data_IF_038336880248
#
_entry.id   IF_038336880248
#
_cell.length_a   1.000
_cell.length_b   1.000
_cell.length_c   1.000
_cell.angle_alpha   90.00
_cell.angle_beta   90.00
_cell.angle_gamma   90.00
#
_symmetry.space_group_name_H-M   'P 1'
#
loop_
_entity.id
_entity.type
_entity.pdbx_description
1 polymer ?
#
# COMPACT_ATOMS: atom_id res chain seq x y z
N UNK A 1 -2.87 -8.86 -21.84
CA UNK A 1 -2.47 -7.34 -21.40
C UNK A 1 -3.97 -6.45 -20.77
N UNK A 2 -4.96 -7.07 -20.99
CA UNK A 2 -6.69 -6.68 -21.01
C UNK A 2 -6.46 -6.54 -19.35
N UNK A 3 -6.56 -7.40 -18.83
CA UNK A 3 -6.36 -8.06 -17.79
C UNK A 3 -5.56 -7.84 -16.83
N UNK A 4 -4.20 -7.35 -17.47
CA UNK A 4 -3.28 -6.32 -15.82
C UNK A 4 -3.15 -5.15 -16.44
N UNK A 5 -4.21 -4.37 -17.16
CA UNK A 5 -4.18 -3.03 -17.50
C UNK A 5 -5.74 -2.48 -16.14
N UNK A 6 -6.61 -3.59 -16.34
CA UNK A 6 -7.79 -3.37 -15.64
C UNK A 6 -7.40 -3.92 -13.76
N UNK A 7 -6.52 -4.78 -13.39
CA UNK A 7 -6.54 -4.81 -12.19
C UNK A 7 -5.58 -3.37 -11.84
N UNK A 8 -4.98 -3.51 -13.03
CA UNK A 8 -3.84 -1.81 -12.32
C UNK A 8 -4.68 -0.67 -11.64
N UNK A 9 -5.69 -0.70 -12.87
CA UNK A 9 -6.89 0.38 -13.27
C UNK A 9 -7.16 0.66 -11.36
N UNK A 10 -8.02 -0.84 -11.32
CA UNK A 10 -8.91 -0.84 -10.38
C UNK A 10 -7.99 -0.79 -9.06
N UNK A 11 -6.84 -1.15 -8.81
CA UNK A 11 -5.88 -1.24 -7.81
C UNK A 11 -5.76 0.28 -7.07
N UNK A 12 -5.57 1.08 -8.32
CA UNK A 12 -5.89 2.54 -8.06
C UNK A 12 -6.69 3.23 -7.33
N UNK A 13 -8.24 2.76 -7.89
CA UNK A 13 -9.05 3.55 -7.71
C UNK A 13 -10.30 3.29 -6.78
N UNK A 14 -10.49 1.95 -6.83
CA UNK A 14 -11.52 1.03 -6.47
C UNK A 14 -10.73 0.45 -5.22
N UNK A 15 -10.04 -0.53 -5.67
CA UNK A 15 -9.49 -1.16 -4.42
C UNK A 15 -8.62 -0.44 -3.61
N UNK A 16 -8.80 1.05 -3.32
CA UNK A 16 -7.13 1.75 -3.03
C UNK A 16 -7.04 1.54 -1.49
N UNK A 17 -6.13 1.00 -0.76
CA UNK A 17 -5.84 0.61 0.44
C UNK A 17 -6.05 1.75 1.51
N UNK A 18 -5.85 3.07 1.37
CA UNK A 18 -6.79 4.13 1.94
C UNK A 18 -8.05 4.50 1.77
N UNK A 19 -8.93 4.52 0.62
CA UNK A 19 -10.01 4.89 1.06
C UNK A 19 -11.24 3.27 1.05
N UNK A 20 -10.84 2.42 0.46
CA UNK A 20 -11.69 1.23 0.29
C UNK A 20 -11.51 0.18 1.98
N UNK A 21 -9.96 0.34 2.51
CA UNK A 21 -9.69 -0.50 3.53
C UNK A 21 -9.17 0.32 4.30
N UNK A 22 -9.22 1.28 4.25
CA UNK A 22 -8.46 2.33 5.22
C UNK A 22 -7.10 1.88 6.07
N UNK A 23 -6.27 1.14 5.18
CA UNK A 23 -5.09 0.89 5.63
C UNK A 23 -4.03 1.37 5.73
N UNK A 24 -2.72 1.32 6.31
CA UNK A 24 -1.92 2.64 6.42
C UNK A 24 -1.77 3.48 7.08
N UNK A 25 -3.04 3.91 7.68
CA UNK A 25 -3.95 5.80 7.74
C UNK A 25 -2.79 5.87 9.21
N UNK A 26 -1.91 5.12 9.94
CA UNK A 26 -1.22 5.99 10.88
C UNK A 26 0.16 6.43 10.20
N UNK A 27 0.91 6.23 8.90
CA UNK A 27 2.04 6.77 8.36
C UNK A 27 1.06 7.93 7.82
N UNK A 28 -0.12 7.62 7.21
CA UNK A 28 -1.02 8.67 5.98
C UNK A 28 -1.00 9.69 6.87
N UNK A 29 -1.46 9.33 8.19
CA UNK A 29 -2.17 10.88 8.87
C UNK A 29 -1.10 11.25 9.52
N UNK A 30 0.34 10.38 10.02
CA UNK A 30 1.07 11.51 10.90
C UNK A 30 2.16 12.30 9.82
N UNK A 31 2.53 11.14 8.05
CA UNK A 31 3.28 12.51 7.02
C UNK A 31 2.28 13.47 6.09
N UNK A 32 1.08 13.77 6.29
CA UNK A 32 0.59 14.20 5.25
C UNK A 32 0.36 15.48 5.52
N UNK A 33 1.38 16.08 6.45
CA UNK A 33 1.39 17.41 7.41
C UNK A 33 1.97 18.47 5.99
N UNK A 34 3.14 18.04 5.11
CA UNK A 34 3.57 18.93 3.88
C UNK A 34 4.01 17.71 2.80
N UNK A 35 3.75 18.66 1.69
CA UNK A 35 3.18 17.60 0.13
C UNK A 35 4.91 16.94 -0.06
N UNK A 36 6.03 17.54 0.21
CA UNK A 36 7.11 17.19 -0.48
C UNK A 36 7.75 15.96 0.66
N UNK A 37 7.53 15.68 1.74
CA UNK A 37 7.46 14.90 2.77
C UNK A 37 6.43 13.19 2.46
N UNK A 38 5.18 14.06 2.25
CA UNK A 38 4.52 13.11 1.32
C UNK A 38 4.78 12.25 0.42
N UNK A 39 5.05 13.15 -0.49
CA UNK A 39 5.75 12.43 -2.11
C UNK A 39 6.48 11.30 -1.87
N UNK A 40 7.79 12.18 -1.30
CA UNK A 40 8.96 11.17 -0.69
C UNK A 40 8.46 9.90 0.33
N UNK A 41 7.78 10.15 0.89
CA UNK A 41 7.30 8.42 1.78
C UNK A 41 6.51 7.81 0.71
N UNK A 42 5.09 8.50 -0.06
CA UNK A 42 4.65 7.59 -0.97
C UNK A 42 5.31 7.14 -1.82
N UNK A 43 6.19 7.40 -2.65
CA UNK A 43 7.16 6.79 -3.53
C UNK A 43 7.92 5.54 -3.07
N UNK A 44 8.61 6.04 -1.59
CA UNK A 44 9.53 4.95 -0.65
C UNK A 44 8.67 3.61 -0.96
N UNK A 45 7.18 3.85 0.05
CA UNK A 45 5.96 2.64 -0.15
C UNK A 45 5.81 2.10 -1.48
N UNK A 46 5.74 2.99 -2.37
CA UNK A 46 5.30 2.17 -3.74
C UNK A 46 6.67 1.25 -4.32
N UNK A 47 7.66 1.80 -3.90
CA UNK A 47 9.28 1.18 -4.27
C UNK A 47 9.22 -0.14 -3.28
N UNK A 48 8.64 -0.12 -2.42
CA UNK A 48 8.62 -1.25 -1.19
C UNK A 48 7.90 -2.41 -1.72
N UNK A 49 6.35 -1.65 -2.11
CA UNK A 49 5.34 -2.76 -2.55
C UNK A 49 5.73 -3.65 -4.02
N UNK A 50 6.37 -2.59 -4.70
CA UNK A 50 7.00 -3.11 -6.27
C UNK A 50 7.78 -4.27 -5.64
N UNK A 51 8.66 -4.48 -4.65
CA UNK A 51 9.76 -5.52 -4.38
C UNK A 51 8.95 -6.77 -3.59
N UNK A 52 8.24 -6.30 -2.74
CA UNK A 52 7.76 -7.60 -1.44
C UNK A 52 6.24 -7.84 -2.02
N UNK A 53 5.32 -7.32 -2.82
CA UNK A 53 4.35 -8.27 -3.07
C UNK A 53 4.92 -9.61 -3.92
N UNK A 54 5.59 -9.39 -4.96
CA UNK A 54 6.08 -10.39 -5.95
C UNK A 54 7.11 -11.12 -5.32
N UNK A 55 8.00 -10.92 -4.73
CA UNK A 55 8.74 -11.99 -3.63
C UNK A 55 7.76 -12.50 -2.45
N UNK A 56 6.46 -11.80 -2.16
CA UNK A 56 5.69 -12.56 -1.10
C UNK A 56 4.51 -13.61 -2.11
N UNK A 57 4.57 -13.04 -3.22
CA UNK A 57 4.10 -13.85 -4.64
C UNK A 57 4.49 -15.34 -4.59
N UNK A 58 5.56 -15.41 -4.79
CA UNK A 58 6.79 -16.29 -4.94
C UNK A 58 7.06 -17.24 -3.96
N UNK A 59 6.79 -16.42 -3.16
CA UNK A 59 6.84 -17.51 -1.57
C UNK A 59 5.47 -18.11 -1.42
N UNK A 60 4.25 -17.42 -1.77
CA UNK A 60 2.77 -18.09 -1.71
C UNK A 60 2.81 -19.44 -2.88
N UNK A 61 3.33 -19.09 -3.86
CA UNK A 61 3.61 -20.41 -4.88
C UNK A 61 4.45 -21.18 -4.99
N UNK A 62 5.42 -21.08 -4.24
CA UNK A 62 6.13 -21.87 -4.04
C UNK A 62 6.93 -22.39 -2.85
N UNK A 63 6.39 -21.81 -1.54
CA UNK A 63 6.73 -22.67 -0.64
C UNK A 63 5.84 -22.91 0.34
N UNK A 64 4.29 -21.87 0.17
CA UNK A 64 3.34 -22.11 0.64
C UNK A 64 2.50 -22.88 0.46
N UNK A 65 2.31 -23.09 -1.03
CA UNK A 65 1.13 -23.69 -2.17
C UNK A 65 0.87 -25.17 -1.42
N UNK A 66 -0.13 -26.00 -1.28
CA UNK A 66 -0.58 -26.92 -1.04
C UNK A 66 0.24 -28.30 -1.48
N UNK A 67 1.29 -28.05 -2.29
CA UNK A 67 1.89 -29.13 -2.77
C UNK A 67 3.43 -28.68 -3.33
N UNK A 68 3.80 -27.30 -2.35
CA UNK A 68 4.99 -26.63 -2.49
C UNK A 68 6.26 -27.60 -2.24
N UNK A 69 6.39 -27.95 -0.62
CA UNK A 69 7.96 -28.53 -0.31
C UNK A 69 7.25 -29.63 0.74
N UNK A 70 6.28 -29.50 1.28
CA UNK A 70 6.20 -30.80 1.87
C UNK A 70 4.91 -31.24 1.93
N UNK A 71 4.63 -32.34 0.67
CA UNK A 71 3.02 -32.89 0.23
C UNK A 71 1.95 -33.48 1.37
N UNK A 72 1.08 -32.55 1.00
CA UNK A 72 0.04 -32.80 2.53
C UNK A 72 0.32 -32.24 3.59
N UNK A 73 0.55 -30.78 3.71
CA UNK A 73 1.07 -29.86 4.84
C UNK A 73 0.22 -28.63 4.04
N UNK A 74 -0.54 -28.32 4.80
CA UNK A 74 -1.16 -26.77 4.52
C UNK A 74 -0.26 -25.73 5.67
N UNK A 75 0.73 -24.99 4.57
CA UNK A 75 1.75 -24.17 5.10
C UNK A 75 0.95 -22.60 5.16
N UNK A 76 -0.65 -22.37 4.86
CA UNK A 76 -0.77 -21.43 4.34
C UNK A 76 -1.17 -20.80 5.89
N UNK A 77 -1.43 -21.79 6.80
CA UNK A 77 -1.40 -20.84 7.82
C UNK A 77 -0.26 -19.76 8.54
N UNK A 78 1.13 -20.18 8.08
CA UNK A 78 2.56 -19.67 8.15
C UNK A 78 2.41 -18.84 7.60
N UNK A 79 1.85 -17.97 6.41
CA UNK A 79 1.48 -17.31 5.38
C UNK A 79 1.82 -15.72 6.00
N UNK A 80 0.80 -15.22 7.18
CA UNK A 80 0.95 -14.22 7.95
C UNK A 80 2.70 -14.13 8.65
N UNK A 81 2.89 -14.98 9.17
CA UNK A 81 4.39 -14.56 9.64
C UNK A 81 5.21 -14.86 9.08
N UNK A 82 5.73 -15.05 7.79
CA UNK A 82 6.45 -15.19 6.75
C UNK A 82 6.14 -14.12 5.77
N UNK A 83 5.19 -13.47 5.77
CA UNK A 83 5.44 -12.06 4.24
C UNK A 83 5.32 -11.30 5.70
N UNK A 84 5.10 -11.42 7.05
CA UNK A 84 6.02 -9.91 7.76
C UNK A 84 7.33 -10.32 7.98
N UNK A 85 7.95 -11.71 7.68
CA UNK A 85 9.00 -11.40 8.10
C UNK A 85 9.73 -11.31 6.85
N UNK A 86 9.32 -11.34 5.73
CA UNK A 86 10.24 -11.09 4.26
C UNK A 86 10.07 -9.08 4.16
N UNK A 87 9.04 -8.78 4.44
CA UNK A 87 8.49 -7.33 4.55
C UNK A 87 9.38 -6.59 5.45
N UNK A 88 9.44 -6.89 6.79
CA UNK A 88 10.50 -6.49 8.02
C UNK A 88 12.40 -6.35 6.90
N UNK A 89 12.20 -7.93 6.34
CA UNK A 89 13.63 -7.79 5.99
C UNK A 89 14.05 -7.24 4.87
N UNK A 90 13.42 -6.95 3.57
CA UNK A 90 13.12 -5.81 2.71
C UNK A 90 13.12 -4.47 2.89
N UNK A 91 12.24 -4.37 3.84
CA UNK A 91 12.31 -2.63 4.47
C UNK A 91 13.69 -2.11 4.90
N UNK A 92 14.44 -3.27 5.53
CA UNK A 92 15.61 -3.17 6.45
C UNK A 92 16.76 -2.97 5.39
N UNK A 93 16.52 -3.60 4.34
CA UNK A 93 17.54 -3.79 3.20
C UNK A 93 17.34 -2.70 2.51
N UNK A 94 15.98 -2.07 2.40
CA UNK A 94 15.93 -0.03 1.81
C UNK A 94 16.42 0.77 2.70
N UNK A 95 16.46 0.12 3.52
CA UNK A 95 16.78 1.36 5.01
C UNK A 95 17.93 1.94 4.56
N UNK A 96 18.97 0.81 4.92
CA UNK A 96 20.56 0.96 4.54
C UNK A 96 21.02 1.39 3.04
N UNK A 97 19.99 0.80 1.78
CA UNK A 97 20.39 1.31 0.84
C UNK A 97 19.67 2.82 0.43
N UNK A 98 18.77 3.50 1.45
CA UNK A 98 18.62 5.00 0.92
C UNK A 98 19.61 5.79 2.14
N UNK A 99 20.05 5.23 3.28
CA UNK A 99 20.90 5.71 4.28
C UNK A 99 22.60 5.96 3.50
N UNK A 100 22.86 5.12 2.54
CA UNK A 100 23.63 5.05 1.93
C UNK A 100 23.78 5.83 0.54
N UNK A 101 22.83 5.43 -0.31
CA UNK A 101 22.96 6.62 -1.29
C UNK A 101 22.65 8.24 -1.20
N UNK A 102 21.35 8.24 -0.25
CA UNK A 102 20.84 9.48 -0.17
C UNK A 102 20.63 9.95 1.37
N UNK A 103 21.96 10.18 2.15
CA UNK A 103 21.32 10.91 3.22
C UNK A 103 20.56 11.86 3.41
N UNK A 104 20.56 13.31 2.39
CA UNK A 104 19.42 14.19 2.84
C UNK A 104 18.02 13.58 2.95
N UNK A 105 17.78 12.42 1.95
CA UNK A 105 16.42 11.92 1.83
C UNK A 105 16.30 11.05 3.46
N UNK A 106 17.14 10.51 3.59
CA UNK A 106 17.31 9.86 4.79
C UNK A 106 17.10 10.42 5.99
N UNK A 107 17.69 11.43 6.13
CA UNK A 107 17.40 12.84 6.98
C UNK A 107 15.99 13.70 6.80
N UNK A 108 15.41 13.61 6.01
CA UNK A 108 14.28 14.23 6.05
C UNK A 108 12.90 12.85 6.22
N UNK A 109 13.01 11.28 5.55
CA UNK A 109 12.06 10.66 5.48
C UNK A 109 12.86 9.76 7.82
N UNK A 110 13.70 9.83 8.41
CA UNK A 110 14.64 9.54 8.89
C UNK A 110 13.63 8.80 10.16
N UNK A 111 12.56 9.18 10.67
CA UNK A 111 11.85 8.42 11.80
C UNK A 111 10.89 7.83 11.15
N UNK A 112 10.51 8.09 9.48
CA UNK A 112 9.44 7.55 9.09
C UNK A 112 9.84 6.54 8.19
N UNK A 113 11.02 5.86 8.51
CA UNK A 113 11.57 5.10 7.90
C UNK A 113 10.76 3.47 8.19
N UNK A 114 11.17 3.42 9.72
CA UNK A 114 10.54 2.31 10.51
C UNK A 114 9.30 2.31 10.29
N UNK A 115 8.16 3.50 10.07
CA UNK A 115 6.96 3.01 9.56
C UNK A 115 6.43 2.26 8.62
N UNK A 116 7.28 2.41 7.90
CA UNK A 116 7.26 1.56 6.10
C UNK A 116 7.21 -0.23 6.59
N UNK A 117 7.95 -0.28 7.22
CA UNK A 117 8.01 -2.15 7.89
C UNK A 117 7.01 -2.03 8.27
N UNK A 118 6.51 -1.59 9.31
CA UNK A 118 5.09 -1.64 10.18
C UNK A 118 3.53 -1.07 9.19
N UNK A 119 4.34 -0.89 8.35
CA UNK A 119 2.90 -0.14 7.50
C UNK A 119 1.65 -1.00 7.30
N UNK A 120 0.40 -0.97 7.59
CA UNK A 120 -0.81 -2.00 7.43
C UNK A 120 -0.97 -1.89 5.84
N UNK A 121 -0.79 -0.90 5.09
CA UNK A 121 -0.82 -1.15 3.44
C UNK A 121 -0.16 -2.18 3.37
N UNK A 122 1.23 -2.13 3.14
CA UNK A 122 1.98 -2.59 2.76
C UNK A 122 1.97 -4.69 2.95
N UNK A 123 1.21 -4.41 4.41
CA UNK A 123 0.78 -5.97 4.89
C UNK A 123 -0.65 -6.40 3.99
N UNK A 124 -1.59 -5.50 4.25
CA UNK A 124 -2.65 -5.40 3.20
C UNK A 124 -2.25 -6.32 2.09
N UNK A 125 -1.45 -5.55 1.51
CA UNK A 125 -1.51 -5.38 -0.09
C UNK A 125 -1.12 -6.95 -0.34
N UNK A 126 -0.46 -7.86 0.35
CA UNK A 126 0.49 -9.22 0.57
C UNK A 126 -0.76 -10.02 1.21
N UNK A 127 -1.73 -9.78 2.05
CA UNK A 127 -2.72 -10.78 2.07
C UNK A 127 -3.70 -10.64 1.05
N UNK A 128 -3.90 -9.11 0.56
CA UNK A 128 -4.62 -9.46 -0.19
C UNK A 128 -4.45 -10.13 -1.69
N UNK A 129 -3.53 -9.70 -1.95
CA UNK A 129 -2.58 -10.89 -3.30
C UNK A 129 -2.67 -12.07 -3.10
N UNK A 130 -2.50 -13.32 -1.36
CA UNK A 130 -2.52 -14.35 -1.06
C UNK A 130 -4.08 -14.23 -1.39
N UNK A 131 -5.42 -13.88 -0.85
CA UNK A 131 -6.42 -14.28 -1.40
C UNK A 131 -6.89 -14.11 -2.72
N UNK A 132 -6.20 -12.99 -3.52
CA UNK A 132 -6.40 -13.03 -5.27
C UNK A 132 -6.03 -14.26 -5.97
N UNK A 133 -4.50 -14.58 -5.43
CA UNK A 133 -4.15 -15.83 -5.67
C UNK A 133 -4.84 -17.48 -5.59
N UNK A 134 -5.62 -16.99 -4.58
CA UNK A 134 -6.18 -18.46 -4.10
C UNK A 134 -8.15 -18.76 -4.95
N UNK A 135 -8.41 -16.99 -5.79
CA UNK A 135 -9.44 -17.02 -6.07
C UNK A 135 -9.32 -17.67 -7.82
N UNK A 136 -10.83 -17.72 -8.03
CA UNK A 136 -11.18 -18.56 -9.87
C UNK A 136 -10.11 -17.75 -10.66
N UNK A 137 -10.06 -18.35 -12.01
CA UNK A 137 -9.31 -17.66 -13.19
C UNK A 137 -10.14 -17.05 -14.01
N UNK A 138 -11.57 -16.80 -13.56
CA UNK A 138 -12.88 -15.87 -14.60
C UNK A 138 -13.12 -14.77 -13.51
N UNK A 139 -12.39 -14.63 -12.19
CA UNK A 139 -12.24 -13.08 -11.27
C UNK A 139 -11.44 -11.78 -11.74
N UNK A 140 -12.10 -11.36 -12.34
CA UNK A 140 -11.44 -9.50 -12.93
C UNK A 140 -10.33 -9.47 -11.80
N UNK A 141 -10.25 -10.09 -10.70
CA UNK A 141 -9.09 -9.63 -9.31
C UNK A 141 -7.91 -10.42 -9.44
N UNK A 142 -8.14 -12.14 -10.13
CA UNK A 142 -7.16 -13.21 -10.34
C UNK A 142 -5.88 -12.70 -10.20
N UNK A 143 -5.07 -12.89 -9.87
CA UNK A 143 -3.54 -12.64 -9.84
C UNK A 143 -2.33 -14.57 -9.83
N UNK A 144 -2.68 -14.74 -11.37
CA UNK A 144 -2.37 -16.07 -12.06
C UNK A 144 -0.66 -16.11 -12.17
N UNK A 145 -0.22 -14.89 -12.26
CA UNK A 145 1.42 -14.48 -12.86
C UNK A 145 2.13 -13.69 -11.91
N UNK A 146 3.19 -13.33 -11.84
CA UNK A 146 4.22 -12.46 -11.36
C UNK A 146 3.91 -10.77 -12.45
N UNK A 147 3.65 -10.92 -13.30
CA UNK A 147 3.34 -9.98 -14.00
C UNK A 147 1.76 -9.19 -13.47
N UNK A 148 0.89 -10.02 -13.12
CA UNK A 148 0.29 -9.46 -12.42
C UNK A 148 0.22 -9.27 -11.19
N UNK A 149 0.98 -9.65 -10.13
CA UNK A 149 1.27 -9.33 -8.84
C UNK A 149 2.17 -8.04 -8.97
N UNK A 150 3.44 -7.94 -10.10
CA UNK A 150 3.40 -6.14 -10.38
C UNK A 150 2.73 -5.39 -10.71
N UNK A 151 1.54 -5.60 -11.29
CA UNK A 151 0.32 -4.86 -12.23
C UNK A 151 -0.57 -4.25 -10.35
N UNK A 152 -0.60 -5.42 -10.26
CA UNK A 152 -1.33 -5.00 -8.47
C UNK A 152 -0.37 -3.85 -7.79
N UNK A 153 0.92 -4.88 -7.61
CA UNK A 153 2.15 -4.15 -6.64
C UNK A 153 2.04 -2.21 -6.84
N UNK A 154 2.27 -2.05 -8.39
CA UNK A 154 2.29 -0.71 -9.00
C UNK A 154 0.50 -0.02 -8.58
N UNK A 155 -0.02 -0.48 -9.09
CA UNK A 155 -1.49 0.13 -8.91
C UNK A 155 -1.74 0.69 -7.23
N UNK A 156 -1.44 -0.24 -6.07
CA UNK A 156 -1.51 -0.38 -4.99
C UNK A 156 -1.02 0.93 -4.57
N UNK A 157 0.24 0.85 -4.95
CA UNK A 157 1.32 2.18 -4.77
C UNK A 157 0.94 3.36 -4.92
N UNK A 158 0.69 3.70 -6.59
CA UNK A 158 0.42 4.60 -7.01
C UNK A 158 -1.14 4.84 -6.12
N UNK A 159 -2.09 4.48 -6.25
CA UNK A 159 -3.13 4.38 -5.44
C UNK A 159 -3.25 5.35 -3.62
N UNK A 160 -2.02 4.82 -3.01
CA UNK A 160 -1.57 4.66 -1.68
C UNK A 160 -1.01 6.53 -1.90
N UNK A 161 0.73 6.70 -3.26
CA UNK A 161 0.73 7.63 -3.38
C UNK A 161 -0.10 9.26 -3.42
N UNK A 162 -0.87 8.44 -4.39
CA UNK A 162 -2.58 9.57 -4.87
C UNK A 162 -3.03 10.27 -3.30
N UNK A 163 -3.61 9.66 -2.91
CA UNK A 163 -4.25 9.54 -1.81
C UNK A 163 -3.46 9.94 -0.66
N UNK A 164 -2.52 10.11 -0.35
CA UNK A 164 -1.12 10.56 0.67
C UNK A 164 -1.12 12.11 0.35
N UNK A 165 -0.48 12.17 -1.09
CA UNK A 165 -0.25 13.70 -1.70
C UNK A 165 -1.54 14.51 -1.44
N UNK A 166 -2.92 14.08 -2.02
CA UNK A 166 -3.64 14.86 -2.40
C UNK A 166 -4.21 14.99 -0.64
N UNK A 167 -4.38 14.26 0.26
CA UNK A 167 -4.34 14.65 1.61
C UNK A 167 -3.55 15.81 2.33
N UNK A 168 -1.81 15.32 1.48
CA UNK A 168 -1.23 16.81 1.91
C UNK A 168 -1.44 17.96 1.54
N UNK A 169 -1.85 18.30 0.07
CA UNK A 169 -2.41 19.11 -0.18
C UNK A 169 -2.98 19.91 -0.19
N UNK A 170 -4.77 19.32 0.54
CA UNK A 170 -5.35 19.94 1.13
C UNK A 170 -5.48 20.41 2.79
N UNK A 171 -4.41 19.33 2.95
CA UNK A 171 -3.93 19.79 4.56
C UNK A 171 -3.00 21.31 5.09
N UNK A 172 -2.28 21.30 3.79
CA UNK A 172 -1.47 22.63 3.40
C UNK A 172 -1.98 23.91 3.38
N UNK A 173 -3.25 23.46 2.03
CA UNK A 173 -4.26 24.57 2.36
C UNK A 173 -5.01 25.35 2.74
N UNK A 174 -5.40 24.12 3.92
CA UNK A 174 -6.15 24.38 5.05
C UNK A 174 -5.93 24.87 6.31
N UNK A 175 -4.17 24.84 6.22
CA UNK A 175 -3.69 25.73 7.00
C UNK A 175 -3.96 27.32 7.24
N UNK A 176 -4.41 27.47 5.86
CA UNK A 176 -4.30 29.03 5.62
C UNK A 176 -6.10 29.42 5.90
N UNK A 177 -6.86 28.59 6.27
CA UNK A 177 -8.49 28.43 6.64
C UNK A 177 -8.43 29.15 8.06
N UNK A 178 -9.39 29.76 8.27
CA UNK A 178 -10.16 29.37 9.80
C UNK A 178 -11.30 28.27 10.14
N UNK A 179 -10.06 27.33 10.91
CA UNK A 179 -11.02 26.32 10.90
C UNK A 179 -11.97 26.21 12.68
N UNK A 180 -12.91 25.84 12.94
CA UNK A 180 -13.49 26.45 14.39
C UNK A 180 -12.85 25.59 15.41
N UNK A 181 -12.27 25.90 16.52
CA UNK A 181 -10.98 25.12 17.69
C UNK A 181 -11.70 23.88 18.06
N UNK A 182 -13.12 23.56 18.42
CA UNK A 182 -13.02 22.39 18.12
C UNK A 182 -12.89 21.13 17.60
N UNK A 183 -12.78 21.46 16.16
CA UNK A 183 -12.28 21.10 15.15
C UNK A 183 -11.18 20.67 14.60
N UNK A 184 -10.35 21.46 15.62
CA UNK A 184 -8.78 21.71 14.76
C UNK A 184 -7.69 20.84 15.04
N UNK A 185 -7.07 19.77 13.84
CA UNK A 185 -6.01 18.90 14.30
C UNK A 185 -6.43 17.89 13.25
N UNK A 186 -6.54 16.49 14.20
CA UNK A 186 -7.04 15.57 13.80
C UNK A 186 -8.47 15.28 13.58
N UNK A 187 -9.38 16.38 13.78
CA UNK A 187 -10.91 15.78 13.74
C UNK A 187 -11.18 16.49 11.83
N UNK A 188 -10.91 17.91 11.86
CA UNK A 188 -10.78 17.96 10.23
C UNK A 188 -10.32 17.20 9.39
N UNK A 189 -9.26 16.89 9.91
CA UNK A 189 -7.97 15.77 9.10
C UNK A 189 -9.32 14.41 8.48
N UNK A 190 -10.05 13.58 9.55
CA UNK A 190 -10.63 12.69 9.41
C UNK A 190 -12.27 13.25 8.84
N UNK A 191 -12.41 14.12 8.66
CA UNK A 191 -13.39 14.95 8.10
C UNK A 191 -13.55 14.57 6.38
N UNK A 192 -12.49 15.40 6.50
CA UNK A 192 -11.36 15.50 4.89
C UNK A 192 -11.36 14.37 4.38
N UNK A 193 -10.27 13.03 4.83
CA UNK A 193 -10.15 11.85 4.54
C UNK A 193 -11.56 11.27 4.03
N UNK A 194 -12.57 11.00 5.25
CA UNK A 194 -14.20 10.34 5.19
C UNK A 194 -14.24 11.27 3.41
N UNK A 195 -14.61 12.33 3.44
CA UNK A 195 -15.13 13.13 2.00
C UNK A 195 -14.38 12.79 0.60
N UNK A 196 -12.50 12.54 0.74
CA UNK A 196 -11.94 11.86 -0.22
C UNK A 196 -12.39 10.31 -0.47
N UNK A 197 -12.89 9.55 1.01
CA UNK A 197 -13.40 8.33 0.99
C UNK A 197 -14.30 8.14 -0.30
N UNK A 198 -15.87 9.01 0.28
CA UNK A 198 -16.76 9.39 -0.31
C UNK A 198 -16.41 9.25 -2.07
N UNK A 199 -16.04 10.49 -2.04
CA UNK A 199 -15.84 10.82 -3.72
C UNK A 199 -15.22 9.62 -4.49
N UNK A 200 -13.98 8.71 -4.02
CA UNK A 200 -13.12 7.77 -4.50
C UNK A 200 -14.58 7.00 -4.67
N UNK A 201 -15.19 6.09 -3.97
CA UNK A 201 -16.50 5.59 -3.83
C UNK A 201 -17.61 5.61 -5.14
N UNK A 202 -17.22 6.97 -5.97
CA UNK A 202 -17.74 6.59 -7.46
C UNK A 202 -17.36 6.09 -8.21
N UNK A 203 -16.41 5.47 -8.33
CA UNK A 203 -15.41 4.83 -9.37
C UNK A 203 -15.79 3.10 -8.93
N UNK A 204 -16.23 3.18 -7.90
CA UNK A 204 -16.73 1.58 -7.68
C UNK A 204 -18.04 0.77 -8.22
N UNK A 205 -18.47 2.10 -8.66
CA UNK A 205 -19.43 1.64 -10.38
C UNK A 205 -18.87 1.04 -11.52
N UNK A 206 -17.65 1.63 -11.82
CA UNK A 206 -16.78 1.21 -13.10
C UNK A 206 -16.57 -0.66 -13.27
N UNK A 207 -17.24 -1.06 -13.92
CA UNK A 207 -16.96 -2.26 -14.39
C UNK A 207 -16.12 -2.09 -15.52
N UNK A 208 -14.63 -2.07 -15.20
CA UNK A 208 -13.29 -2.27 -16.13
C UNK A 208 -12.86 -3.50 -16.09
#
# INVERSE_FOLDING_TARGET
MEHMISLFVRSIFVDNMIFAFFLGMCSYLAVSKNVKTALGLGVAVTFVLLVTVPVDYALQTYVLGPDAIVAGVDLTFLAFILFIAVIAGIVQLVEMIVERFSPSLYAALGIFLPLIAVNCAIMGASLFMQQRVTMEPTNAQFIGGVGDAIAYALGSGIGWLLAIVGLAAIREKMAYTDVPKPLQGLGITFITVGLMALAFMCFSGLNI
#
